data_IF_951849853550
#
_entry.id   IF_951849853550
#
_cell.length_a   1.000
_cell.length_b   1.000
_cell.length_c   1.000
_cell.angle_alpha   90.00
_cell.angle_beta   90.00
_cell.angle_gamma   90.00
#
_symmetry.space_group_name_H-M   'P 1'
#
loop_
_entity.id
_entity.type
_entity.pdbx_description
1 polymer ?
#
# COMPACT_ATOMS: atom_id res chain seq x y z
N UNK A 1 19.46 32.17 14.18
CA UNK A 1 19.05 32.01 12.86
C UNK A 1 19.15 30.43 12.12
N UNK A 2 18.15 29.50 12.37
CA UNK A 2 18.52 27.55 12.29
C UNK A 2 17.52 27.51 10.38
N UNK A 3 18.35 27.58 9.56
CA UNK A 3 18.12 27.30 8.54
C UNK A 3 17.12 26.17 8.48
N UNK A 4 15.98 26.71 7.74
CA UNK A 4 14.34 25.60 8.33
C UNK A 4 15.21 24.60 7.20
N UNK A 5 15.67 23.46 7.26
CA UNK A 5 16.09 22.26 6.29
C UNK A 5 14.69 21.60 5.32
N UNK A 6 14.58 22.22 4.58
CA UNK A 6 13.37 21.86 3.19
C UNK A 6 13.11 20.63 3.68
N UNK A 7 12.29 20.09 4.52
CA UNK A 7 11.32 19.18 4.34
C UNK A 7 11.15 18.24 3.47
N UNK A 8 11.38 17.31 3.03
CA UNK A 8 10.97 16.67 2.27
C UNK A 8 9.75 16.41 1.55
N UNK A 9 8.83 17.30 0.70
CA UNK A 9 7.72 17.08 0.16
C UNK A 9 6.65 15.63 0.31
N UNK A 10 5.96 15.82 1.60
CA UNK A 10 4.70 14.81 2.09
C UNK A 10 4.19 13.72 0.66
N UNK A 11 5.26 12.89 0.58
CA UNK A 11 4.44 11.68 -0.21
C UNK A 11 5.04 10.17 -0.63
N UNK A 12 5.28 9.42 -1.19
CA UNK A 12 6.10 8.12 -1.52
C UNK A 12 7.44 8.26 -2.03
N UNK A 13 8.04 7.84 -1.62
CA UNK A 13 9.99 7.32 -1.73
C UNK A 13 9.91 6.14 -2.76
N UNK A 14 10.20 6.55 -4.18
CA UNK A 14 10.24 5.49 -5.39
C UNK A 14 11.66 4.72 -5.18
N UNK A 15 12.47 5.46 -4.43
CA UNK A 15 14.02 4.72 -4.49
C UNK A 15 14.29 3.44 -4.61
N UNK A 16 13.19 2.84 -3.70
CA UNK A 16 12.97 1.26 -3.65
C UNK A 16 12.70 0.58 -4.91
N UNK A 17 12.07 0.64 -6.09
CA UNK A 17 11.50 0.58 -7.25
C UNK A 17 12.90 0.07 -7.74
N UNK A 18 13.68 1.08 -8.16
CA UNK A 18 14.97 0.74 -8.84
C UNK A 18 15.94 0.05 -7.92
N UNK A 19 15.97 -0.42 -6.56
CA UNK A 19 16.45 -1.29 -6.19
C UNK A 19 16.18 -2.48 -6.35
N UNK A 20 14.96 -2.55 -6.51
CA UNK A 20 14.36 -4.09 -7.15
C UNK A 20 14.66 -3.96 -8.56
N UNK A 21 14.55 -3.71 -9.25
CA UNK A 21 15.33 -4.04 -10.60
C UNK A 21 16.01 -4.59 -10.70
N UNK A 22 17.17 -3.65 -9.84
CA UNK A 22 18.80 -3.86 -10.23
C UNK A 22 18.72 -5.17 -8.70
N UNK A 23 18.00 -5.47 -8.46
CA UNK A 23 17.71 -6.93 -7.85
C UNK A 23 17.33 -8.03 -8.11
N UNK A 24 16.47 -8.47 -9.17
CA UNK A 24 15.92 -9.00 -10.01
C UNK A 24 16.27 -9.10 -11.26
N UNK A 25 17.57 -7.78 -11.73
CA UNK A 25 18.24 -8.22 -12.50
C UNK A 25 19.61 -9.20 -12.34
N UNK A 26 19.77 -8.71 -10.81
CA UNK A 26 20.92 -10.10 -10.40
C UNK A 26 20.52 -11.25 -9.74
N UNK A 27 19.19 -11.88 -10.33
CA UNK A 27 18.42 -13.12 -9.92
C UNK A 27 18.13 -13.30 -9.03
N UNK A 28 17.55 -12.04 -7.83
CA UNK A 28 17.18 -12.49 -7.14
C UNK A 28 15.23 -12.73 -7.31
N UNK A 29 14.83 -13.46 -6.45
CA UNK A 29 13.49 -13.87 -7.04
C UNK A 29 12.28 -13.53 -6.28
N UNK A 30 11.32 -12.68 -7.16
CA UNK A 30 10.14 -11.66 -6.62
C UNK A 30 9.40 -12.54 -5.50
N UNK A 31 8.83 -12.16 -4.57
CA UNK A 31 7.54 -12.51 -4.31
C UNK A 31 6.48 -12.76 -4.39
N UNK A 32 6.26 -14.05 -4.22
CA UNK A 32 4.79 -14.30 -5.25
C UNK A 32 3.50 -14.12 -4.50
N UNK A 33 2.92 -13.14 -5.50
CA UNK A 33 1.66 -12.82 -5.46
C UNK A 33 0.65 -13.88 -4.64
N UNK A 34 0.24 -13.89 -3.64
CA UNK A 34 -1.20 -14.28 -3.03
C UNK A 34 -2.58 -14.16 -3.56
N UNK A 35 -3.28 -14.94 -3.61
CA UNK A 35 -4.83 -14.68 -3.96
C UNK A 35 -5.34 -14.30 -2.35
N UNK A 36 -6.35 -13.79 -2.29
CA UNK A 36 -6.58 -13.38 -0.85
C UNK A 36 -8.08 -12.99 -1.30
N UNK A 37 -8.77 -13.12 -1.93
CA UNK A 37 -10.29 -13.43 -2.13
C UNK A 37 -10.71 -11.67 -1.92
N UNK A 38 -9.60 -11.02 -1.77
CA UNK A 38 -9.77 -9.49 -1.03
C UNK A 38 -10.47 -8.37 -2.22
N UNK A 39 -11.31 -7.67 -2.12
CA UNK A 39 -11.50 -6.30 -3.09
C UNK A 39 -11.53 -5.04 -2.70
N UNK A 40 -10.72 -4.18 -3.17
CA UNK A 40 -10.67 -3.42 -2.46
C UNK A 40 -10.74 -2.26 -4.22
N UNK A 41 -11.28 -1.25 -3.37
CA UNK A 41 -12.26 -0.46 -4.59
C UNK A 41 -11.72 0.98 -4.35
N UNK A 42 -11.53 1.91 -5.31
CA UNK A 42 -10.59 3.53 -5.04
C UNK A 42 -11.87 4.20 -6.18
N UNK A 43 -12.50 5.42 -5.92
CA UNK A 43 -12.99 6.37 -6.73
C UNK A 43 -12.88 7.97 -6.25
N UNK A 44 -12.21 8.62 -7.12
CA UNK A 44 -11.87 9.96 -7.06
C UNK A 44 -12.86 10.84 -7.79
N UNK A 45 -13.35 11.67 -6.98
CA UNK A 45 -14.53 12.84 -7.33
C UNK A 45 -13.63 13.92 -7.04
N UNK A 46 -14.69 15.65 -7.04
CA UNK A 46 -13.89 16.68 -7.64
C UNK A 46 -13.15 17.03 -6.50
N UNK A 47 -13.02 17.04 -5.13
CA UNK A 47 -12.60 17.10 -4.13
C UNK A 47 -11.69 16.08 -3.09
N UNK A 48 -11.71 14.85 -3.51
CA UNK A 48 -10.92 14.03 -2.79
C UNK A 48 -11.19 12.34 -3.26
N UNK A 49 -10.83 11.26 -2.35
CA UNK A 49 -11.06 10.37 -2.85
C UNK A 49 -11.73 9.28 -1.99
N UNK A 50 -12.40 8.30 -2.03
CA UNK A 50 -13.36 7.44 -1.32
C UNK A 50 -12.70 5.92 -1.39
N UNK A 51 -12.03 5.38 -0.45
CA UNK A 51 -11.38 3.85 -0.55
C UNK A 51 -12.25 3.27 0.12
N UNK A 52 -12.84 1.72 -0.54
CA UNK A 52 -13.51 0.68 0.16
C UNK A 52 -12.95 -0.39 0.26
N UNK A 53 -13.41 -1.47 0.98
CA UNK A 53 -12.45 -2.28 1.11
C UNK A 53 -13.86 -3.33 1.91
N UNK A 54 -13.64 -4.93 1.76
CA UNK A 54 -14.20 -5.88 2.47
C UNK A 54 -13.52 -5.77 3.62
N UNK A 55 -14.19 -7.14 4.68
CA UNK A 55 -13.33 -6.99 5.81
C UNK A 55 -13.50 -8.75 5.81
N UNK A 56 -13.87 -9.14 5.49
CA UNK A 56 -13.47 -11.06 5.10
C UNK A 56 -11.84 -11.05 4.84
N UNK A 57 -11.25 -11.90 5.94
CA UNK A 57 -9.76 -12.33 5.11
C UNK A 57 -10.16 -13.98 4.91
N UNK A 58 -8.99 -14.42 4.21
CA UNK A 58 -9.28 -15.99 4.15
C UNK A 58 -7.84 -16.25 3.60
N UNK A 59 -7.42 -17.35 4.71
CA UNK A 59 -5.85 -18.30 4.61
C UNK A 59 -6.35 -19.54 3.60
N UNK A 60 -6.21 -19.67 2.17
CA UNK A 60 -6.56 -20.47 1.42
C UNK A 60 -8.14 -20.37 0.95
N UNK A 61 -8.84 -21.69 1.61
CA UNK A 61 -10.26 -21.59 1.67
C UNK A 61 -11.08 -21.65 3.22
N UNK A 62 -10.35 -21.09 3.63
CA UNK A 62 -10.64 -21.07 5.23
C UNK A 62 -11.42 -19.48 5.61
N UNK A 63 -12.20 -18.60 6.00
CA UNK A 63 -12.41 -17.39 6.27
C UNK A 63 -11.37 -17.41 7.86
N UNK A 64 -10.17 -16.78 7.98
CA UNK A 64 -9.18 -17.14 8.85
C UNK A 64 -10.42 -15.52 9.69
N UNK A 65 -10.25 -14.53 9.43
CA UNK A 65 -11.21 -13.54 10.25
C UNK A 65 -12.26 -13.12 9.29
N UNK A 66 -13.71 -12.17 10.01
CA UNK A 66 -14.57 -11.39 9.41
C UNK A 66 -14.31 -10.03 9.74
N UNK A 67 -13.44 -9.53 10.59
CA UNK A 67 -13.61 -8.04 10.54
C UNK A 67 -12.24 -7.66 10.15
N UNK A 68 -11.48 -8.33 9.15
CA UNK A 68 -10.10 -7.79 9.43
C UNK A 68 -9.86 -6.21 8.49
N UNK A 69 -9.43 -4.89 9.09
CA UNK A 69 -9.22 -3.76 8.54
C UNK A 69 -8.09 -4.19 7.25
N UNK A 70 -8.19 -3.38 6.13
CA UNK A 70 -7.56 -2.83 5.26
C UNK A 70 -7.11 -2.41 4.45
N UNK A 71 -8.09 -1.06 5.23
CA UNK A 71 -7.33 0.69 4.89
C UNK A 71 -6.55 0.92 6.32
N UNK A 72 -5.51 1.53 6.14
CA UNK A 72 -4.32 1.69 7.05
C UNK A 72 -3.77 3.30 6.77
N UNK A 73 -4.35 3.75 7.95
CA UNK A 73 -3.68 5.37 8.27
C UNK A 73 -2.17 5.06 8.07
N UNK A 74 -1.33 5.91 7.02
CA UNK A 74 -0.14 6.24 6.78
C UNK A 74 -0.06 7.35 7.06
N UNK A 75 -0.65 8.83 7.34
CA UNK A 75 -0.54 10.33 6.98
C UNK A 75 -1.45 11.07 7.36
N UNK A 76 -1.69 12.13 7.71
CA UNK A 76 -3.03 13.09 7.66
C UNK A 76 -3.78 13.14 6.75
N UNK A 77 -3.22 12.66 5.12
CA UNK A 77 -3.96 13.15 4.18
C UNK A 77 -3.65 11.80 3.35
N UNK A 78 -3.54 10.48 4.25
CA UNK A 78 -3.18 9.13 3.29
C UNK A 78 -3.49 8.02 4.12
N UNK A 79 -4.67 6.85 3.76
CA UNK A 79 -5.14 5.81 4.22
C UNK A 79 -5.08 4.77 3.45
#
# INVERSE_FOLDING_TARGET
MVEENERPQAGFQFSNFGRNEALVARGFQMPKCRKTGTTIAGIVFKDGVVLGADTRATEGDIVADKNCCKIHYLQPNMY
#
